data_IF_632347309797
#
_entry.id   IF_632347309797
#
_cell.length_a   1.000
_cell.length_b   1.000
_cell.length_c   1.000
_cell.angle_alpha   90.00
_cell.angle_beta   90.00
_cell.angle_gamma   90.00
#
_symmetry.space_group_name_H-M   'P 1'
#
loop_
_entity.id
_entity.type
_entity.pdbx_description
1 polymer ?
#
# COMPACT_ATOMS: atom_id res chain seq x y z
N UNK A 1 67.17 -2.58 -4.35
CA UNK A 1 66.02 -2.12 -3.16
C UNK A 1 65.87 -3.36 -3.10
N UNK A 2 66.51 -4.05 -2.08
CA UNK A 2 65.97 -5.38 -1.32
C UNK A 2 65.09 -5.21 -0.43
N UNK A 3 63.77 -5.38 -1.06
CA UNK A 3 62.49 -5.69 -0.02
C UNK A 3 62.31 -6.94 1.03
N UNK A 4 62.50 -6.48 1.84
CA UNK A 4 62.85 -7.84 2.98
C UNK A 4 61.37 -8.79 2.70
N UNK A 5 60.91 -10.06 2.18
CA UNK A 5 60.00 -10.66 2.10
C UNK A 5 59.98 -10.80 4.07
N UNK A 6 59.02 -10.95 4.30
CA UNK A 6 58.39 -11.64 6.10
C UNK A 6 57.85 -12.68 5.68
N UNK A 7 57.77 -13.71 6.05
CA UNK A 7 57.45 -14.96 5.67
C UNK A 7 56.21 -15.31 6.56
N UNK A 8 54.95 -15.27 6.47
CA UNK A 8 53.90 -15.62 6.64
C UNK A 8 53.97 -17.24 7.39
N UNK A 9 54.70 -17.15 8.53
CA UNK A 9 54.41 -18.49 9.15
C UNK A 9 52.97 -19.08 8.87
N UNK A 10 52.61 -20.21 8.76
CA UNK A 10 51.53 -21.06 8.68
C UNK A 10 50.87 -21.22 9.91
N UNK A 11 49.64 -20.61 10.77
CA UNK A 11 49.41 -20.66 11.77
C UNK A 11 48.59 -22.21 11.71
N UNK A 12 48.83 -23.31 12.60
CA UNK A 12 48.50 -24.46 12.66
C UNK A 12 46.92 -24.47 12.81
N UNK A 13 45.65 -25.10 11.99
CA UNK A 13 44.72 -25.31 11.98
C UNK A 13 43.74 -24.90 13.38
N UNK A 14 44.06 -23.36 13.57
CA UNK A 14 42.85 -23.37 15.11
C UNK A 14 41.25 -23.84 14.55
N UNK A 15 41.41 -24.77 15.87
CA UNK A 15 40.55 -25.17 16.25
C UNK A 15 39.08 -24.61 15.69
N UNK A 16 38.17 -25.18 14.53
CA UNK A 16 36.86 -24.62 13.97
C UNK A 16 36.27 -24.36 15.19
N UNK A 17 36.08 -23.48 15.77
CA UNK A 17 34.64 -22.94 16.76
C UNK A 17 33.65 -23.18 15.77
N UNK A 18 32.64 -24.95 17.00
CA UNK A 18 31.66 -25.07 16.44
C UNK A 18 30.86 -23.78 15.98
N UNK A 19 30.29 -23.73 15.07
CA UNK A 19 29.06 -22.63 14.85
C UNK A 19 28.30 -22.91 16.17
N UNK A 20 28.53 -22.35 17.47
CA UNK A 20 27.47 -22.09 18.45
C UNK A 20 26.05 -21.90 17.58
N UNK A 21 24.95 -22.26 18.27
CA UNK A 21 23.60 -22.20 17.61
C UNK A 21 23.66 -20.86 16.68
N UNK A 22 22.72 -20.46 15.78
CA UNK A 22 22.69 -19.51 14.76
C UNK A 22 22.29 -18.18 15.20
N UNK A 23 23.15 -17.27 15.62
CA UNK A 23 22.79 -15.89 16.41
C UNK A 23 21.29 -15.29 15.57
N UNK A 24 20.86 -15.36 16.92
CA UNK A 24 19.75 -14.63 16.80
C UNK A 24 18.61 -15.77 17.43
N UNK A 25 17.39 -14.86 17.88
CA UNK A 25 16.10 -15.39 18.90
C UNK A 25 15.72 -16.57 18.33
N UNK A 26 16.19 -17.33 19.27
CA UNK A 26 15.62 -18.97 19.20
C UNK A 26 13.95 -18.84 18.79
N UNK A 27 12.91 -19.57 17.69
CA UNK A 27 12.23 -19.16 17.48
C UNK A 27 10.79 -20.21 18.30
N UNK A 28 10.14 -19.22 19.00
CA UNK A 28 8.95 -20.47 19.28
C UNK A 28 8.37 -21.39 18.63
N UNK A 29 8.52 -22.76 18.99
CA UNK A 29 7.47 -23.43 17.59
C UNK A 29 6.10 -23.31 17.50
N UNK A 30 5.44 -22.71 18.82
CA UNK A 30 4.24 -22.33 18.94
C UNK A 30 3.90 -20.81 17.99
N UNK A 31 4.23 -19.91 17.86
CA UNK A 31 4.31 -19.04 17.15
C UNK A 31 5.13 -18.90 15.62
N UNK A 32 5.76 -20.08 15.31
CA UNK A 32 5.83 -20.69 14.11
C UNK A 32 4.77 -21.15 13.66
N UNK A 33 4.21 -22.02 14.47
CA UNK A 33 2.89 -22.63 13.90
C UNK A 33 1.81 -21.81 13.38
N UNK A 34 1.54 -21.28 14.65
CA UNK A 34 0.58 -19.75 14.59
C UNK A 34 0.68 -19.24 13.23
N UNK A 35 2.18 -18.12 13.01
CA UNK A 35 2.53 -17.73 11.78
C UNK A 35 2.12 -18.28 10.31
N UNK A 36 2.84 -19.76 10.38
CA UNK A 36 1.85 -21.06 9.36
C UNK A 36 0.76 -21.14 8.66
N UNK A 37 0.29 -20.92 9.95
CA UNK A 37 -1.37 -21.24 10.00
C UNK A 37 -1.74 -19.61 9.34
N UNK A 38 -1.43 -18.60 10.01
CA UNK A 38 -1.91 -17.66 9.39
C UNK A 38 -1.58 -16.99 7.95
N UNK A 39 -0.33 -17.37 7.47
CA UNK A 39 0.43 -17.67 6.51
C UNK A 39 -0.71 -18.59 4.99
N UNK A 40 -0.95 -19.46 5.60
CA UNK A 40 -1.43 -20.83 4.85
C UNK A 40 -0.89 -20.71 3.65
N UNK A 41 -1.57 -21.14 2.32
CA UNK A 41 -0.65 -21.34 1.14
C UNK A 41 -0.13 -20.00 0.43
N UNK A 42 -0.47 -19.22 0.78
CA UNK A 42 0.26 -17.80 0.48
C UNK A 42 2.21 -18.12 0.04
N UNK A 43 2.36 -17.07 -1.18
CA UNK A 43 3.80 -17.04 -1.18
C UNK A 43 4.48 -16.62 -0.31
N UNK A 44 5.74 -17.33 -0.33
CA UNK A 44 7.02 -16.45 0.93
C UNK A 44 8.04 -15.72 0.09
N UNK A 45 7.45 -15.26 -1.07
CA UNK A 45 8.39 -14.10 -1.49
C UNK A 45 8.64 -13.13 -0.87
N UNK A 46 9.47 -12.07 -0.97
CA UNK A 46 9.81 -11.51 -0.06
C UNK A 46 9.51 -10.08 0.15
N UNK A 47 9.09 -9.62 -1.23
CA UNK A 47 8.08 -8.62 -1.45
C UNK A 47 6.68 -9.06 -0.78
N UNK A 48 5.97 -9.89 -0.21
CA UNK A 48 4.78 -10.27 0.62
C UNK A 48 4.71 -9.86 2.08
N UNK A 49 6.19 -9.54 2.57
CA UNK A 49 6.93 -9.05 3.92
C UNK A 49 5.26 -8.50 4.49
N UNK A 50 4.94 -7.40 4.08
CA UNK A 50 4.23 -5.89 4.66
C UNK A 50 3.02 -6.82 4.36
N UNK A 51 2.38 -7.67 3.44
CA UNK A 51 1.16 -8.51 3.52
C UNK A 51 1.22 -9.45 4.34
N UNK A 52 2.20 -10.09 4.99
CA UNK A 52 2.05 -11.17 6.30
C UNK A 52 2.40 -10.29 7.12
N UNK A 53 2.77 -8.95 7.50
CA UNK A 53 2.94 -8.24 8.86
C UNK A 53 1.32 -7.99 8.87
N UNK A 54 0.54 -7.32 7.71
CA UNK A 54 -0.40 -7.24 8.11
C UNK A 54 -1.80 -8.61 8.87
N UNK A 55 -1.68 -9.54 7.77
CA UNK A 55 -2.08 -10.95 8.49
C UNK A 55 -1.76 -11.08 9.66
N UNK A 56 -0.78 -10.97 10.29
CA UNK A 56 -0.23 -11.36 11.84
C UNK A 56 -1.32 -10.34 12.26
N UNK A 57 -0.70 -9.16 12.18
CA UNK A 57 -1.40 -8.06 13.02
C UNK A 57 -3.12 -8.23 12.99
N UNK A 58 -3.65 -8.44 11.79
CA UNK A 58 -5.14 -8.18 11.60
C UNK A 58 -6.04 -9.46 12.85
N UNK A 59 -4.80 -10.28 12.94
CA UNK A 59 -5.33 -11.68 13.83
C UNK A 59 -5.23 -11.69 15.16
N UNK A 60 -3.70 -10.81 15.35
CA UNK A 60 -3.62 -10.98 16.58
C UNK A 60 -3.33 -9.83 17.12
N UNK A 61 -4.20 -8.79 16.41
CA UNK A 61 -3.77 -7.39 17.22
C UNK A 61 -2.98 -6.35 17.08
N UNK A 62 -1.33 -7.37 17.23
CA UNK A 62 -0.57 -6.60 16.88
C UNK A 62 0.70 -7.73 16.61
N UNK A 63 1.93 -7.34 16.66
CA UNK A 63 2.96 -7.82 16.20
C UNK A 63 3.90 -7.96 17.49
N UNK A 64 3.72 -9.47 17.93
CA UNK A 64 4.49 -10.07 19.09
C UNK A 64 5.68 -10.02 18.46
N UNK A 65 7.13 -10.01 18.90
CA UNK A 65 8.35 -10.29 18.54
C UNK A 65 8.67 -11.55 18.66
N UNK A 66 7.70 -12.76 19.10
CA UNK A 66 7.85 -14.13 19.11
C UNK A 66 7.27 -13.95 17.61
N UNK A 67 6.19 -13.65 16.98
CA UNK A 67 5.81 -13.43 15.68
C UNK A 67 6.66 -13.11 14.72
N UNK A 68 7.34 -12.18 14.69
CA UNK A 68 8.56 -11.45 14.48
C UNK A 68 9.38 -12.54 13.77
N UNK A 69 10.18 -12.72 15.32
CA UNK A 69 11.40 -14.20 14.96
C UNK A 69 10.69 -15.33 13.90
N UNK A 70 9.85 -15.33 14.50
CA UNK A 70 8.85 -17.11 13.22
C UNK A 70 8.59 -16.26 12.03
N UNK A 71 8.14 -15.41 11.57
CA UNK A 71 7.54 -14.43 9.99
C UNK A 71 9.17 -14.90 9.82
N UNK A 72 10.05 -14.18 9.89
CA UNK A 72 11.52 -14.34 9.99
C UNK A 72 12.06 -15.52 9.35
N UNK A 73 12.11 -16.44 9.82
CA UNK A 73 12.51 -17.62 9.80
C UNK A 73 11.57 -18.29 8.73
N UNK A 74 9.90 -18.31 8.26
CA UNK A 74 9.09 -18.84 7.81
C UNK A 74 9.61 -18.35 6.17
N UNK A 75 9.63 -16.58 6.09
CA UNK A 75 10.31 -16.61 4.99
C UNK A 75 11.52 -16.44 4.23
N UNK A 76 12.67 -17.29 5.32
CA UNK A 76 14.29 -17.00 5.41
C UNK A 76 14.49 -15.77 4.96
N UNK A 77 14.55 -14.49 5.82
CA UNK A 77 14.76 -13.65 5.81
C UNK A 77 15.68 -13.12 7.43
N UNK A 78 16.58 -12.11 7.40
CA UNK A 78 16.78 -12.01 8.77
C UNK A 78 16.31 -11.43 9.70
N UNK A 79 16.15 -11.36 11.24
CA UNK A 79 15.38 -11.03 11.93
C UNK A 79 15.41 -9.81 12.10
N UNK A 80 16.69 -9.01 11.84
CA UNK A 80 16.83 -7.57 12.01
C UNK A 80 16.28 -6.74 10.39
N UNK A 81 16.11 -7.71 9.63
CA UNK A 81 15.12 -7.01 8.30
C UNK A 81 13.75 -7.29 8.66
N UNK A 82 13.37 -8.14 8.81
CA UNK A 82 11.60 -8.21 9.41
C UNK A 82 11.52 -7.20 10.46
N UNK A 83 12.44 -7.16 11.08
CA UNK A 83 11.91 -6.24 12.62
C UNK A 83 12.07 -4.58 12.10
N UNK A 84 13.20 -4.00 11.02
CA UNK A 84 13.43 -3.06 10.54
C UNK A 84 12.06 -2.40 10.16
N UNK A 85 11.66 -3.18 8.99
CA UNK A 85 10.08 -2.96 8.21
C UNK A 85 9.17 -2.94 9.10
N UNK A 86 9.36 -3.58 9.87
CA UNK A 86 8.07 -4.01 10.83
C UNK A 86 7.80 -1.89 11.79
N UNK A 87 9.30 -1.75 12.13
CA UNK A 87 9.08 -0.77 13.00
C UNK A 87 8.93 0.71 12.32
N UNK A 88 9.23 0.64 10.74
CA UNK A 88 9.23 1.40 10.02
C UNK A 88 7.70 2.03 9.46
N UNK A 89 6.59 1.32 9.54
CA UNK A 89 5.07 1.63 9.14
C UNK A 89 4.29 2.02 10.95
N UNK A 90 3.97 3.55 10.41
CA UNK A 90 3.09 3.61 12.16
C UNK A 90 1.64 2.22 12.60
N UNK A 91 1.49 1.83 11.33
CA UNK A 91 -0.07 0.96 12.04
C UNK A 91 0.97 -0.21 12.56
N UNK A 92 1.64 -0.68 12.19
CA UNK A 92 2.25 -2.20 13.28
C UNK A 92 2.18 -1.56 14.16
N UNK A 93 2.13 -1.90 15.65
CA UNK A 93 1.74 -2.53 16.92
C UNK A 93 2.82 -3.55 17.19
N UNK A 94 4.28 -2.74 17.69
CA UNK A 94 5.00 -4.02 17.81
C UNK A 94 5.29 -4.06 19.29
N UNK A 95 4.78 -5.22 20.25
CA UNK A 95 5.19 -5.24 21.15
C UNK A 95 6.60 -6.23 21.32
N UNK A 96 7.58 -6.17 22.30
CA UNK A 96 8.50 -6.61 22.93
C UNK A 96 8.15 -8.03 23.86
N UNK A 97 9.51 -8.36 24.09
CA UNK A 97 9.08 -9.17 25.46
C UNK A 97 8.68 -8.71 26.80
N UNK A 98 7.97 -8.89 27.45
CA UNK A 98 7.61 -8.54 29.21
C UNK A 98 6.67 -7.51 28.40
N UNK A 99 6.39 -6.52 27.23
CA UNK A 99 5.24 -5.71 27.30
C UNK A 99 3.93 -6.16 27.24
N UNK A 100 3.01 -5.11 27.91
CA UNK A 100 1.76 -5.73 27.94
C UNK A 100 1.14 -5.14 25.88
N UNK A 101 -0.02 -6.07 25.88
CA UNK A 101 -0.50 -6.46 24.44
C UNK A 101 -0.81 -4.95 24.32
N UNK A 102 -1.31 -4.26 23.25
CA UNK A 102 -2.67 -3.17 23.02
C UNK A 102 -3.70 -3.89 23.23
N UNK A 103 -4.65 -2.82 23.83
CA UNK A 103 -6.10 -2.67 24.06
C UNK A 103 -6.54 -3.58 22.75
N UNK A 104 -7.68 -4.51 22.94
CA UNK A 104 -8.02 -5.19 21.59
C UNK A 104 -9.23 -4.53 20.60
N UNK A 105 -9.03 -3.59 21.17
CA UNK A 105 -10.30 -2.17 20.23
C UNK A 105 -9.00 -0.93 20.39
N UNK A 106 -8.53 -0.29 19.38
CA UNK A 106 -7.83 1.04 18.92
C UNK A 106 -8.81 1.86 18.45
N UNK A 107 -9.11 3.30 19.09
CA UNK A 107 -10.12 4.42 18.32
C UNK A 107 -8.56 5.39 18.04
N UNK A 108 -8.71 5.67 16.61
CA UNK A 108 -7.79 6.63 16.27
C UNK A 108 -8.55 7.86 16.08
N UNK A 109 -8.47 9.06 16.56
CA UNK A 109 -8.57 10.61 16.19
C UNK A 109 -7.52 11.45 15.45
N UNK A 110 -7.87 11.80 14.36
CA UNK A 110 -6.82 13.06 13.53
C UNK A 110 -6.55 13.70 13.90
N UNK A 111 -5.62 14.21 14.67
CA UNK A 111 -4.91 15.15 14.47
C UNK A 111 -4.37 16.24 13.79
N UNK A 112 -4.76 15.97 12.13
CA UNK A 112 -4.69 16.54 11.24
C UNK A 112 -5.58 18.47 11.91
N UNK A 113 -4.73 19.61 11.11
CA UNK A 113 -4.95 20.83 11.26
C UNK A 113 -6.68 20.79 11.11
N UNK A 114 -7.50 20.66 9.97
CA UNK A 114 -8.94 20.24 9.72
C UNK A 114 -9.69 19.87 10.95
N UNK A 115 -8.99 18.40 11.16
CA UNK A 115 -9.71 17.90 12.71
C UNK A 115 -9.52 18.69 14.38
N UNK A 116 -8.39 19.21 14.19
CA UNK A 116 -8.01 20.25 15.41
C UNK A 116 -8.78 21.09 15.70
N UNK A 117 -9.21 21.94 14.42
CA UNK A 117 -9.99 23.41 14.32
C UNK A 117 -11.51 22.58 14.66
N UNK A 118 -11.95 21.61 13.95
CA UNK A 118 -13.20 21.30 14.45
C UNK A 118 -12.91 20.51 15.78
N UNK A 119 -12.91 20.19 16.90
CA UNK A 119 -12.71 20.09 18.03
C UNK A 119 -12.18 18.78 18.07
N UNK A 120 -10.70 18.11 17.36
CA UNK A 120 -10.18 16.71 17.47
C UNK A 120 -9.57 16.64 19.27
N UNK A 121 -9.07 17.67 19.61
CA UNK A 121 -8.41 17.82 20.98
C UNK A 121 -9.21 17.60 21.93
N UNK A 122 -10.78 17.96 21.73
CA UNK A 122 -11.73 17.52 22.96
C UNK A 122 -11.96 16.00 22.73
N UNK A 123 -11.74 15.37 21.54
CA UNK A 123 -12.23 14.20 21.35
C UNK A 123 -11.37 13.03 21.75
N UNK A 124 -10.29 13.76 21.72
CA UNK A 124 -8.66 13.34 22.83
C UNK A 124 -9.11 12.64 24.07
N UNK A 125 -8.86 14.20 24.68
CA UNK A 125 -9.46 14.53 25.86
C UNK A 125 -10.48 13.68 26.91
N UNK A 126 -11.41 13.60 26.05
CA UNK A 126 -12.39 12.84 26.74
C UNK A 126 -12.73 11.47 26.62
N UNK A 127 -12.46 11.06 25.16
CA UNK A 127 -12.51 9.52 25.09
C UNK A 127 -12.08 8.21 26.01
N UNK A 128 -10.86 8.63 26.71
CA UNK A 128 -10.23 7.88 27.36
C UNK A 128 -10.94 7.44 28.59
N UNK A 129 -11.58 8.69 29.18
CA UNK A 129 -12.74 8.17 30.19
C UNK A 129 -13.54 8.03 30.28
N UNK A 130 -14.31 8.29 28.84
CA UNK A 130 -15.72 6.97 28.69
C UNK A 130 -15.46 5.83 28.14
N UNK A 131 -14.42 5.43 27.70
CA UNK A 131 -13.97 4.38 26.52
C UNK A 131 -13.69 2.88 27.92
N UNK A 132 -13.15 3.87 29.46
CA UNK A 132 -12.48 3.41 29.41
C UNK A 132 -10.98 2.50 29.20
N UNK A 133 -10.16 1.21 30.60
CA UNK A 133 -8.92 1.08 30.04
C UNK A 133 -9.21 -0.16 29.06
N UNK A 134 -10.29 -0.79 28.18
CA UNK A 134 -10.57 -1.88 27.26
C UNK A 134 -10.68 -1.30 25.89
N UNK A 135 -10.24 -0.20 25.72
CA UNK A 135 -10.03 0.74 24.64
C UNK A 135 -8.92 1.96 24.48
N UNK A 136 -8.03 1.96 22.88
CA UNK A 136 -6.55 2.03 23.18
C UNK A 136 -7.37 3.84 22.20
N UNK A 137 -6.84 4.68 23.01
CA UNK A 137 -7.22 6.04 21.96
C UNK A 137 -6.17 6.42 21.80
N UNK A 138 -6.14 6.70 20.72
CA UNK A 138 -4.61 7.32 20.17
C UNK A 138 -4.94 8.44 19.02
N UNK A 139 -3.85 9.67 19.36
CA UNK A 139 -3.95 10.40 17.82
C UNK A 139 -3.28 9.55 16.88
N UNK A 140 -3.88 10.43 15.74
CA UNK A 140 -3.46 9.98 13.92
C UNK A 140 -3.32 10.94 13.24
N UNK A 141 -2.06 10.87 12.37
CA UNK A 141 -2.28 11.65 11.05
C UNK A 141 -3.41 11.80 10.15
N UNK A 142 -3.45 12.75 9.47
CA UNK A 142 -4.39 12.94 8.14
C UNK A 142 -5.52 11.30 7.85
N UNK A 143 -5.94 11.16 8.21
CA UNK A 143 -7.26 9.98 7.46
C UNK A 143 -7.20 9.69 6.66
N UNK A 144 -7.37 11.22 5.80
CA UNK A 144 -8.09 11.52 4.57
C UNK A 144 -9.57 12.07 4.59
N UNK A 145 -9.91 12.40 5.89
CA UNK A 145 -11.45 12.70 5.75
C UNK A 145 -11.48 14.01 6.44
N UNK A 146 -10.72 14.85 5.48
CA UNK A 146 -10.92 16.80 6.30
C UNK A 146 -12.05 17.19 6.03
N UNK A 147 -12.91 16.29 4.88
CA UNK A 147 -14.24 16.99 4.83
C UNK A 147 -15.60 16.50 5.31
N UNK A 148 -15.14 16.08 6.22
CA UNK A 148 -15.29 14.95 7.75
C UNK A 148 -15.17 15.15 8.60
N UNK A 149 -14.36 16.52 8.71
CA UNK A 149 -13.82 17.00 10.16
C UNK A 149 -14.96 17.20 11.35
N UNK A 150 -14.40 16.95 12.57
CA UNK A 150 -13.48 16.39 12.66
C UNK A 150 -13.57 14.63 12.63
N UNK A 151 -12.73 13.87 12.08
CA UNK A 151 -12.98 12.50 11.85
C UNK A 151 -11.83 11.36 12.89
N UNK A 152 -12.56 10.29 13.07
CA UNK A 152 -11.77 9.31 14.33
C UNK A 152 -11.96 8.31 13.13
N UNK A 153 -11.60 6.90 13.70
CA UNK A 153 -11.55 5.57 13.37
C UNK A 153 -11.51 4.80 14.40
N UNK A 154 -12.43 3.93 14.56
CA UNK A 154 -12.92 3.02 15.82
C UNK A 154 -12.53 1.66 14.83
N UNK A 155 -11.60 1.03 15.21
CA UNK A 155 -11.00 -0.01 14.78
C UNK A 155 -10.65 0.14 13.15
N UNK A 156 -11.31 -0.07 12.37
CA UNK A 156 -11.34 -0.06 11.01
C UNK A 156 -12.49 1.45 10.19
N UNK A 157 -13.56 1.82 10.93
CA UNK A 157 -14.65 1.99 10.64
C UNK A 157 -14.55 3.50 11.08
N UNK A 158 -14.02 4.33 10.05
CA UNK A 158 -14.32 6.09 9.47
C UNK A 158 -15.80 6.08 10.47
N UNK A 159 -15.45 7.00 11.80
CA UNK A 159 -16.90 8.11 11.89
C UNK A 159 -16.61 9.66 11.59
N UNK A 160 -17.67 10.18 10.64
CA UNK A 160 -17.57 10.78 10.24
C UNK A 160 -18.11 12.34 11.02
N UNK A 161 -17.10 13.25 11.32
CA UNK A 161 -18.03 14.51 12.14
C UNK A 161 -18.44 13.84 13.68
N UNK A 162 -17.13 13.29 13.68
CA UNK A 162 -16.75 12.72 14.98
C UNK A 162 -17.28 13.47 16.79
N UNK A 163 -18.02 13.00 17.47
CA UNK A 163 -18.70 13.04 19.01
C UNK A 163 -18.09 12.27 19.82
N UNK A 164 -18.07 12.31 20.85
CA UNK A 164 -17.78 11.34 21.89
C UNK A 164 -18.73 10.42 22.17
N UNK A 165 -20.26 11.03 21.50
CA UNK A 165 -21.02 9.68 21.42
C UNK A 165 -20.97 9.00 20.42
N UNK A 166 -21.14 9.43 19.13
CA UNK A 166 -21.09 8.66 18.01
C UNK A 166 -19.99 7.69 18.46
N UNK A 167 -18.81 7.79 18.74
CA UNK A 167 -17.64 6.94 18.93
C UNK A 167 -18.09 6.25 19.50
N UNK A 168 -18.33 6.42 21.13
CA UNK A 168 -19.07 5.20 22.09
C UNK A 168 -19.81 4.35 21.59
N UNK A 169 -20.72 5.05 20.95
CA UNK A 169 -21.59 3.71 20.22
C UNK A 169 -21.22 3.07 19.55
N UNK A 170 -20.12 3.57 18.49
CA UNK A 170 -19.80 2.52 17.57
C UNK A 170 -18.55 1.29 18.35
N UNK A 171 -18.45 2.00 19.15
CA UNK A 171 -17.15 1.32 20.07
C UNK A 171 -18.55 0.00 21.24
N UNK A 172 -19.19 0.66 21.41
CA UNK A 172 -20.70 -0.24 22.13
C UNK A 172 -21.08 -1.06 21.26
N UNK A 173 -21.18 -0.94 20.05
CA UNK A 173 -22.08 -1.61 19.24
C UNK A 173 -21.31 -2.42 18.44
N UNK A 174 -19.43 -2.77 18.89
CA UNK A 174 -18.76 -2.91 17.72
C UNK A 174 -18.54 -2.83 16.20
N UNK A 175 -18.83 -1.66 15.82
CA UNK A 175 -19.16 -1.33 14.29
C UNK A 175 -17.77 -1.07 14.10
N UNK A 176 -16.63 -1.71 13.95
CA UNK A 176 -15.40 -1.99 13.83
C UNK A 176 -14.98 -2.09 12.68
N UNK A 177 -15.61 -2.46 11.44
CA UNK A 177 -15.55 -2.33 9.70
C UNK A 177 -16.07 -1.56 9.02
N UNK A 178 -15.63 -0.61 8.23
CA UNK A 178 -16.15 0.31 7.34
C UNK A 178 -16.74 -0.60 6.18
N UNK A 179 -18.34 -0.16 5.85
CA UNK A 179 -18.87 -0.72 4.64
C UNK A 179 -19.05 0.45 3.97
N UNK A 180 -18.30 0.14 2.09
CA UNK A 180 -18.54 1.01 1.71
C UNK A 180 -19.64 1.90 1.22
N UNK A 181 -20.00 2.81 0.88
CA UNK A 181 -21.16 3.35 0.07
C UNK A 181 -21.23 2.97 -0.84
N UNK A 182 -23.01 3.09 -1.90
CA UNK A 182 -23.12 2.76 -2.79
C UNK A 182 -21.87 3.53 -3.62
N UNK A 183 -21.71 2.91 -4.82
CA UNK A 183 -20.50 3.21 -6.02
C UNK A 183 -21.32 2.74 -6.89
N UNK A 184 -20.80 3.07 -8.03
CA UNK A 184 -20.61 2.32 -9.59
C UNK A 184 -19.71 1.06 -9.76
N UNK A 185 -20.61 -0.22 -9.11
CA UNK A 185 -19.68 -1.45 -9.54
C UNK A 185 -19.93 -1.73 -11.03
N UNK A 186 -18.81 -2.61 -11.12
CA UNK A 186 -18.42 -3.33 -12.72
C UNK A 186 -19.51 -3.48 -13.95
N UNK A 187 -20.89 -4.07 -12.80
CA UNK A 187 -22.22 -4.24 -13.96
C UNK A 187 -22.73 -2.97 -14.20
N UNK A 188 -22.56 -2.39 -13.35
CA UNK A 188 -23.73 -0.87 -13.58
C UNK A 188 -22.55 -0.09 -14.85
N UNK A 189 -21.18 0.05 -13.91
CA UNK A 189 -20.11 0.48 -15.44
C UNK A 189 -20.15 0.07 -16.81
N UNK A 190 -20.52 -1.14 -17.07
CA UNK A 190 -20.25 -1.53 -18.25
C UNK A 190 -22.00 -1.37 -19.20
N UNK A 191 -22.89 -1.40 -18.16
CA UNK A 191 -24.44 -1.37 -18.72
C UNK A 191 -24.50 1.13 -18.98
N UNK A 192 -23.10 1.36 -18.44
CA UNK A 192 -23.12 2.42 -19.00
C UNK A 192 -22.31 3.06 -19.96
N UNK A 193 -21.71 1.73 -20.89
CA UNK A 193 -20.57 1.76 -21.70
C UNK A 193 -19.28 1.74 -21.12
N UNK A 194 -19.23 1.74 -20.15
CA UNK A 194 -17.55 1.26 -19.51
C UNK A 194 -17.05 -0.03 -20.62
N UNK A 195 -15.36 0.28 -20.72
CA UNK A 195 -14.70 -0.56 -21.02
C UNK A 195 -14.48 -0.81 -22.83
N UNK A 196 -15.77 -0.01 -23.21
CA UNK A 196 -15.92 0.13 -24.87
C UNK A 196 -14.22 1.20 -25.39
N UNK A 197 -14.12 2.33 -24.68
CA UNK A 197 -12.81 2.44 -24.85
C UNK A 197 -11.83 1.93 -24.86
N UNK A 198 -11.26 0.82 -23.97
CA UNK A 198 -10.39 -0.41 -23.59
C UNK A 198 -10.55 -1.25 -24.89
N UNK A 199 -11.48 -1.67 -25.61
CA UNK A 199 -11.86 -2.64 -26.32
C UNK A 199 -11.27 -1.89 -27.96
N UNK A 200 -11.85 -0.70 -28.15
CA UNK A 200 -11.42 0.38 -29.15
C UNK A 200 -9.99 0.28 -29.14
N UNK A 201 -9.03 0.22 -28.22
CA UNK A 201 -7.65 0.80 -28.55
C UNK A 201 -7.13 -0.95 -28.65
N UNK A 202 -7.92 -2.31 -27.80
CA UNK A 202 -7.46 -3.34 -28.22
C UNK A 202 -7.29 -3.91 -29.77
N UNK A 203 -8.54 -3.81 -30.27
CA UNK A 203 -9.21 -3.74 -31.58
C UNK A 203 -8.36 -2.82 -32.73
N UNK A 204 -7.92 -1.97 -32.17
CA UNK A 204 -6.57 -1.07 -33.57
C UNK A 204 -7.47 -0.21 -33.86
N UNK A 205 -8.64 0.05 -33.61
CA UNK A 205 -9.55 1.41 -34.17
C UNK A 205 -8.98 2.69 -33.86
N UNK A 206 -8.32 2.52 -31.98
CA UNK A 206 -7.44 3.32 -31.84
C UNK A 206 -5.91 2.67 -31.53
N UNK A 207 -5.08 3.88 -32.78
CA UNK A 207 -3.53 3.27 -32.31
C UNK A 207 -3.04 4.38 -31.39
N UNK A 208 -2.02 3.52 -30.70
CA UNK A 208 -1.74 3.97 -29.52
C UNK A 208 -0.92 5.43 -29.89
N UNK A 209 -0.26 5.87 -30.61
CA UNK A 209 0.22 6.96 -31.01
C UNK A 209 -0.85 7.97 -30.87
N UNK A 210 -2.19 7.38 -31.23
CA UNK A 210 -3.21 8.65 -31.36
C UNK A 210 -3.67 8.77 -29.95
N UNK A 211 -3.48 7.99 -29.18
CA UNK A 211 -3.95 7.89 -27.68
C UNK A 211 -3.17 8.60 -27.25
N UNK A 212 -1.79 8.44 -27.01
CA UNK A 212 -0.12 8.94 -26.41
C UNK A 212 -0.45 10.82 -26.77
N UNK A 213 -0.73 10.82 -28.35
CA UNK A 213 -1.09 12.02 -28.95
C UNK A 213 -1.87 13.13 -28.14
N UNK A 214 -3.01 12.62 -27.74
CA UNK A 214 -4.21 12.93 -27.21
C UNK A 214 -3.95 13.47 -25.87
N UNK A 215 -3.15 12.52 -24.64
CA UNK A 215 -3.02 13.07 -23.64
C UNK A 215 -1.72 14.30 -23.67
N UNK A 216 -1.17 13.92 -24.36
CA UNK A 216 -0.10 15.49 -24.64
C UNK A 216 -0.74 16.58 -25.42
N UNK A 217 -1.73 16.70 -26.24
CA UNK A 217 -1.87 17.71 -26.89
C UNK A 217 -3.57 18.07 -25.43
N UNK A 218 -4.16 17.28 -24.59
CA UNK A 218 -4.83 17.97 -23.52
C UNK A 218 -3.97 18.28 -22.86
N UNK A 219 -2.55 18.31 -22.52
CA UNK A 219 -2.10 18.76 -21.43
C UNK A 219 -2.11 18.05 -20.12
N UNK A 220 -2.41 17.04 -20.40
CA UNK A 220 -2.71 15.89 -18.57
C UNK A 220 -1.36 15.96 -18.52
N UNK A 221 -1.15 16.66 -16.90
CA UNK A 221 0.23 16.65 -16.08
C UNK A 221 -0.40 15.62 -15.04
N UNK A 222 0.63 14.70 -14.33
CA UNK A 222 0.57 13.84 -13.15
C UNK A 222 -0.21 15.10 -11.57
N UNK A 223 -1.66 14.32 -11.43
CA UNK A 223 -2.51 15.04 -10.42
C UNK A 223 -1.57 14.61 -8.95
N UNK A 224 -0.20 13.62 -8.77
CA UNK A 224 0.34 13.37 -7.54
C UNK A 224 1.00 14.97 -7.14
N UNK A 225 0.74 16.19 -7.52
CA UNK A 225 1.80 17.06 -7.12
C UNK A 225 2.69 17.36 -7.71
N UNK A 226 3.69 16.40 -8.65
CA UNK A 226 4.75 16.76 -9.27
C UNK A 226 4.40 17.52 -10.61
N UNK A 227 3.32 17.16 -11.41
CA UNK A 227 3.05 17.85 -12.55
C UNK A 227 4.04 17.15 -13.80
N UNK A 228 4.45 15.86 -13.79
CA UNK A 228 4.77 15.79 -15.09
C UNK A 228 4.06 15.41 -16.12
N UNK A 229 4.35 15.80 -17.66
CA UNK A 229 3.32 15.59 -18.48
C UNK A 229 3.00 13.59 -18.61
N UNK A 230 1.38 13.61 -18.75
CA UNK A 230 1.36 11.82 -18.85
C UNK A 230 1.81 11.50 -19.76
N UNK A 231 1.05 11.83 -21.27
CA UNK A 231 2.27 11.03 -22.44
C UNK A 231 3.26 11.29 -22.62
N UNK A 232 3.77 12.26 -22.37
CA UNK A 232 5.64 11.91 -22.60
C UNK A 232 5.83 11.01 -21.58
N UNK A 233 5.58 10.66 -20.04
CA UNK A 233 5.77 9.59 -18.89
C UNK A 233 5.43 8.07 -19.81
N UNK A 234 4.40 8.26 -20.60
CA UNK A 234 3.99 6.84 -21.33
C UNK A 234 5.27 6.73 -22.13
N UNK A 235 5.71 7.59 -23.19
CA UNK A 235 6.51 7.36 -24.34
C UNK A 235 7.77 7.21 -23.58
N UNK A 236 8.05 7.41 -22.32
CA UNK A 236 9.64 7.02 -22.12
C UNK A 236 9.32 5.76 -21.61
N UNK A 237 8.37 5.63 -20.60
CA UNK A 237 8.83 4.08 -20.03
C UNK A 237 8.17 2.79 -21.11
N UNK A 238 7.54 3.14 -22.18
CA UNK A 238 7.45 2.50 -23.71
C UNK A 238 8.86 2.10 -24.19
N UNK A 239 9.59 3.63 -24.25
CA UNK A 239 10.71 3.23 -25.41
C UNK A 239 11.36 2.29 -24.52
N UNK A 240 11.80 2.00 -23.04
CA UNK A 240 12.16 0.76 -21.95
C UNK A 240 11.86 -0.40 -22.64
N UNK A 241 13.12 -1.29 -22.29
CA UNK A 241 13.05 -2.80 -22.64
C UNK A 241 12.00 -3.57 -22.08
N UNK A 242 11.03 -4.57 -22.56
CA UNK A 242 10.30 -5.47 -22.06
C UNK A 242 10.81 -6.25 -21.14
N UNK A 243 10.26 -6.58 -19.60
CA UNK A 243 9.32 -6.68 -19.18
C UNK A 243 8.89 -5.40 -18.84
N UNK A 244 8.00 -4.43 -18.55
CA UNK A 244 7.79 -3.63 -18.26
C UNK A 244 6.30 -3.69 -17.04
N UNK A 245 6.36 -2.55 -16.05
CA UNK A 245 5.29 -2.80 -15.22
C UNK A 245 4.63 -1.44 -14.68
N UNK A 246 3.63 -1.56 -13.84
CA UNK A 246 2.90 -0.22 -13.03
C UNK A 246 3.05 -0.24 -11.92
N UNK A 247 2.94 0.64 -11.44
CA UNK A 247 2.73 1.22 -9.86
C UNK A 247 1.45 2.31 -10.08
N UNK A 248 0.72 2.45 -9.11
CA UNK A 248 -0.39 2.87 -8.91
C UNK A 248 -0.29 3.46 -7.65
N UNK A 249 -0.76 4.97 -7.28
CA UNK A 249 0.20 5.19 -6.17
C UNK A 249 -1.62 5.93 -5.58
N UNK A 250 -2.44 5.38 -4.48
CA UNK A 250 -3.37 5.82 -3.95
C UNK A 250 -2.83 5.62 -2.32
N UNK A 251 -1.97 6.20 -1.96
CA UNK A 251 -1.41 6.73 -0.23
C UNK A 251 -1.99 7.70 -0.11
N UNK A 252 -2.29 8.69 -1.02
CA UNK A 252 -2.91 10.14 -0.55
C UNK A 252 -2.61 10.65 0.87
N UNK A 253 -1.59 10.80 0.96
CA UNK A 253 -1.10 10.87 2.61
C UNK A 253 -0.73 12.20 2.56
N UNK A 254 -0.80 13.37 1.60
CA UNK A 254 -1.06 14.51 2.32
C UNK A 254 -1.87 15.32 2.92
N UNK A 255 -1.73 15.73 4.12
CA UNK A 255 -2.71 16.55 5.02
C UNK A 255 -3.69 17.43 4.16
N UNK A 256 -5.27 17.33 4.08
CA UNK A 256 -6.14 17.81 3.46
C UNK A 256 -6.83 17.20 2.36
N UNK A 257 -5.54 16.50 1.42
CA UNK A 257 -6.47 15.79 0.39
C UNK A 257 -7.36 14.60 0.71
N UNK A 258 -8.44 14.27 -0.23
CA UNK A 258 -9.01 13.43 -0.18
C UNK A 258 -9.68 13.00 -1.72
N UNK A 259 -9.00 14.00 -2.72
CA UNK A 259 -9.75 13.97 -3.98
C UNK A 259 -9.63 12.20 -4.74
N UNK A 260 -8.86 11.32 -4.23
CA UNK A 260 -8.95 10.26 -4.63
C UNK A 260 -9.76 9.50 -4.18
N UNK A 261 -9.68 9.54 -2.62
CA UNK A 261 -11.18 8.64 -2.17
C UNK A 261 -12.28 8.80 -2.67
N UNK A 262 -12.48 10.63 -2.63
CA UNK A 262 -13.82 10.53 -3.06
C UNK A 262 -14.40 10.14 -4.37
N UNK A 263 -13.16 9.85 -5.42
CA UNK A 263 -13.61 8.87 -6.45
C UNK A 263 -13.28 7.83 -7.00
N UNK A 264 -12.55 6.93 -5.78
CA UNK A 264 -12.36 6.06 -5.47
C UNK A 264 -13.75 5.45 -4.93
N UNK A 265 -14.16 6.09 -4.11
CA UNK A 265 -15.42 5.88 -3.13
C UNK A 265 -16.84 5.61 -4.16
N UNK A 266 -16.62 6.16 -5.53
CA UNK A 266 -17.63 6.50 -6.15
C UNK A 266 -17.68 5.92 -7.52
N UNK A 267 -16.78 5.76 -8.04
CA UNK A 267 -16.38 4.99 -9.29
C UNK A 267 -14.66 4.54 -9.75
N UNK A 268 -15.08 3.21 -9.08
CA UNK A 268 -13.70 2.81 -9.25
C UNK A 268 -13.37 2.19 -10.33
N UNK A 269 -13.72 2.03 -11.35
CA UNK A 269 -14.16 1.39 -12.80
C UNK A 269 -13.30 2.49 -13.70
N UNK A 270 -13.78 3.61 -13.34
CA UNK A 270 -13.11 4.95 -14.56
C UNK A 270 -11.46 4.85 -14.34
N UNK A 271 -10.97 4.41 -13.36
CA UNK A 271 -9.95 4.80 -12.88
C UNK A 271 -9.00 3.39 -13.27
N UNK A 272 -9.85 1.81 -13.14
CA UNK A 272 -8.92 1.36 -13.40
C UNK A 272 -9.45 0.56 -15.08
N UNK A 273 -10.01 1.19 -15.69
CA UNK A 273 -10.21 0.99 -17.15
C UNK A 273 -8.69 2.34 -17.86
N UNK A 274 -8.81 3.28 -16.99
CA UNK A 274 -7.52 4.54 -17.44
C UNK A 274 -6.48 3.50 -17.44
N UNK A 275 -5.92 2.59 -15.73
CA UNK A 275 -5.69 2.08 -15.93
C UNK A 275 -5.20 1.18 -16.75
N UNK A 276 -5.81 0.49 -17.37
CA UNK A 276 -5.77 -0.53 -18.13
C UNK A 276 -5.46 -0.46 -20.09
N UNK A 277 -5.65 1.13 -20.16
CA UNK A 277 -5.41 1.57 -21.23
C UNK A 277 -3.48 2.06 -21.60
N UNK A 278 -3.36 2.69 -20.04
CA UNK A 278 -1.86 2.79 -20.10
C UNK A 278 -1.03 1.48 -20.04
N UNK A 279 -1.76 0.44 -19.64
CA UNK A 279 -0.90 -0.71 -19.83
C UNK A 279 -0.93 -1.05 -20.78
N UNK A 280 -2.28 -1.32 -21.48
CA UNK A 280 -1.85 -1.86 -22.76
C UNK A 280 -0.54 -0.72 -23.95
N UNK A 281 -1.18 0.38 -23.62
CA UNK A 281 -0.25 2.01 -24.71
C UNK A 281 1.26 1.60 -24.55
N UNK A 282 1.40 1.48 -22.81
CA UNK A 282 2.96 0.83 -22.94
C UNK A 282 3.36 -0.73 -22.74
N UNK A 283 2.54 -1.46 -22.82
CA UNK A 283 2.97 -3.29 -23.04
C UNK A 283 3.42 -3.28 -22.41
N UNK A 284 2.54 -3.39 -20.73
CA UNK A 284 2.68 -3.63 -19.07
C UNK A 284 1.80 -4.67 -19.13
N UNK A 285 2.14 -6.21 -18.70
CA UNK A 285 1.40 -7.37 -18.33
C UNK A 285 0.70 -7.17 -16.62
N UNK A 286 1.33 -6.40 -15.62
CA UNK A 286 1.49 -6.28 -14.47
C UNK A 286 1.09 -4.79 -14.40
N UNK A 287 0.43 -4.64 -13.06
CA UNK A 287 -0.08 -3.00 -12.45
C UNK A 287 0.12 -3.85 -10.82
N UNK A 288 0.91 -3.00 -10.23
CA UNK A 288 0.82 -2.93 -8.78
C UNK A 288 -0.27 -1.45 -8.16
N UNK A 289 -1.61 -1.81 -7.45
CA UNK A 289 -2.03 -0.60 -6.92
C UNK A 289 -1.65 -0.64 -5.49
N UNK A 290 -1.08 0.70 -4.96
CA UNK A 290 -0.80 0.76 -3.58
C UNK A 290 -1.51 1.64 -2.97
N UNK A 291 -2.67 1.15 -1.96
CA UNK A 291 -3.97 1.60 -1.62
C UNK A 291 -3.13 2.08 0.22
N UNK A 292 -3.05 3.14 0.67
CA UNK A 292 -2.81 3.65 2.11
C UNK A 292 -3.70 2.79 2.82
N UNK A 293 -3.46 2.51 4.02
CA UNK A 293 -4.20 1.81 5.28
C UNK A 293 -5.78 1.91 5.19
N UNK A 294 -5.24 3.49 5.79
CA UNK A 294 -6.78 3.62 6.74
C UNK A 294 -7.94 4.16 5.73
N UNK A 295 -7.60 3.76 4.22
CA UNK A 295 -9.18 3.71 3.30
C UNK A 295 -9.15 1.96 3.42
N UNK A 296 -9.74 1.85 4.19
CA UNK A 296 -10.46 0.28 4.67
C UNK A 296 -11.79 0.09 3.45
N UNK A 297 -12.37 0.63 3.36
CA UNK A 297 -13.40 0.79 2.78
C UNK A 297 -13.31 0.21 1.31
N UNK A 298 -12.23 1.61 0.67
CA UNK A 298 -11.71 1.48 -0.52
C UNK A 298 -10.81 0.05 -0.83
N UNK A 299 -10.16 -0.25 0.11
CA UNK A 299 -9.83 -1.75 -0.14
C UNK A 299 -10.49 -3.21 -0.37
N UNK A 300 -11.23 -2.71 0.61
CA UNK A 300 -12.71 -3.85 0.44
C UNK A 300 -13.47 -3.82 -0.72
N UNK A 301 -13.39 -2.60 -1.43
CA UNK A 301 -13.96 -2.08 -2.54
C UNK A 301 -13.44 -2.61 -3.67
N UNK A 302 -11.67 -2.70 -3.76
CA UNK A 302 -10.60 -2.68 -5.16
C UNK A 302 -10.95 -4.37 -5.04
N UNK A 303 -10.67 -4.91 -3.61
CA UNK A 303 -10.30 -6.28 -3.33
C UNK A 303 -11.60 -6.96 -4.29
N UNK A 304 -12.91 -6.59 -3.61
CA UNK A 304 -14.19 -7.52 -4.71
C UNK A 304 -14.04 -6.88 -6.18
N UNK A 305 -13.25 -5.53 -6.39
CA UNK A 305 -14.12 -5.25 -8.30
C UNK A 305 -12.68 -5.77 -9.06
N UNK A 306 -11.60 -6.06 -8.38
CA UNK A 306 -10.77 -6.68 -9.08
C UNK A 306 -10.85 -8.12 -9.10
N UNK A 307 -11.40 -8.90 -8.11
CA UNK A 307 -12.12 -10.11 -7.86
C UNK A 307 -13.17 -10.32 -9.15
N UNK A 308 -13.79 -9.39 -9.27
CA UNK A 308 -14.59 -9.66 -10.59
C UNK A 308 -14.05 -9.75 -11.70
N UNK A 309 -13.22 -8.45 -12.12
CA UNK A 309 -12.38 -8.27 -13.39
C UNK A 309 -11.70 -9.23 -13.53
N UNK A 310 -10.50 -10.40 -12.67
CA UNK A 310 -10.56 -11.55 -12.65
C UNK A 310 -10.98 -12.56 -13.37
N UNK A 311 -11.89 -12.84 -12.74
CA UNK A 311 -13.34 -14.11 -13.31
C UNK A 311 -14.04 -13.76 -14.17
N UNK A 312 -14.22 -12.34 -15.04
CA UNK A 312 -14.47 -11.80 -16.04
C UNK A 312 -13.90 -10.57 -16.73
N UNK A 313 -12.72 -11.02 -17.22
CA UNK A 313 -11.90 -9.87 -17.80
C UNK A 313 -13.00 -8.85 -19.14
N UNK A 314 -12.82 -7.84 -19.09
CA UNK A 314 -13.35 -7.18 -20.37
C UNK A 314 -12.54 -6.88 -21.90
N UNK A 315 -11.47 -7.50 -21.36
CA UNK A 315 -10.63 -8.06 -22.72
C UNK A 315 -9.96 -9.23 -22.19
N UNK A 316 -9.38 -9.57 -23.80
CA UNK A 316 -8.64 -11.27 -23.83
C UNK A 316 -6.98 -10.57 -23.03
N UNK A 317 -5.93 -11.27 -22.37
CA UNK A 317 -4.60 -11.02 -21.67
C UNK A 317 -4.80 -9.36 -20.91
N UNK A 318 -5.72 -9.42 -20.07
CA UNK A 318 -5.79 -8.37 -19.31
C UNK A 318 -4.47 -8.11 -18.40
N UNK A 319 -4.23 -7.46 -18.44
CA UNK A 319 -2.76 -7.27 -17.10
C UNK A 319 -3.42 -7.58 -15.78
N UNK A 320 -2.26 -8.25 -15.04
CA UNK A 320 -2.58 -8.64 -13.67
C UNK A 320 -2.82 -7.41 -12.62
N UNK A 321 -4.09 -7.80 -11.90
CA UNK A 321 -3.89 -6.32 -11.33
C UNK A 321 -3.67 -7.22 -9.59
N UNK A 322 -2.72 -6.42 -8.92
CA UNK A 322 -2.04 -6.77 -7.45
C UNK A 322 -2.52 -5.42 -7.15
N UNK A 323 -3.39 -5.44 -6.08
CA UNK A 323 -3.60 -4.65 -4.70
C UNK A 323 -2.74 -4.99 -3.48
N UNK A 324 -1.83 -3.64 -3.36
CA UNK A 324 -1.01 -3.66 -2.51
C UNK A 324 -1.22 -2.89 -0.87
N UNK A 325 -1.59 -3.19 0.11
CA UNK A 325 -1.63 -2.43 1.13
C UNK A 325 -0.58 -1.64 1.80
N UNK A 326 -1.15 -0.57 1.86
CA UNK A 326 0.25 0.11 3.10
C UNK A 326 0.33 0.49 4.51
N UNK A 327 1.13 0.80 4.89
CA UNK A 327 0.78 0.53 6.84
C UNK A 327 1.03 2.39 7.24
N UNK A 328 0.47 3.46 6.88
CA UNK A 328 0.84 4.37 7.54
C UNK A 328 2.11 4.72 7.65
N UNK A 329 2.34 5.52 6.32
CA UNK A 329 3.57 6.04 6.69
C UNK A 329 3.80 7.12 5.09
N UNK A 330 3.65 8.26 5.27
CA UNK A 330 3.82 9.14 4.29
C UNK A 330 4.59 9.57 3.10
N UNK A 331 5.99 9.18 3.79
CA UNK A 331 6.67 9.14 2.69
C UNK A 331 6.77 8.06 1.71
N UNK A 332 5.80 7.17 2.04
CA UNK A 332 5.16 6.06 0.81
C UNK A 332 4.30 6.29 -0.37
N UNK A 333 3.98 7.99 0.16
CA UNK A 333 3.55 8.73 -1.45
C UNK A 333 4.36 9.19 -2.19
N UNK A 334 5.82 9.11 -1.90
CA UNK A 334 7.03 9.27 -3.30
C UNK A 334 7.23 8.12 -3.80
N UNK A 335 7.34 8.55 -4.80
CA UNK A 335 7.07 7.65 -6.41
C UNK A 335 8.16 6.21 -5.91
N UNK A 336 9.46 6.16 -5.50
CA UNK A 336 10.20 5.32 -5.19
C UNK A 336 10.39 4.36 -3.95
N UNK A 337 9.76 5.45 -2.74
CA UNK A 337 9.70 4.89 -1.76
C UNK A 337 8.54 3.97 -1.69
N UNK A 338 7.18 3.96 -2.09
CA UNK A 338 6.05 3.57 -2.64
C UNK A 338 6.77 2.13 -3.06
N UNK A 339 7.83 1.94 -4.06
CA UNK A 339 8.38 1.36 -4.38
C UNK A 339 8.94 -0.38 -3.86
N UNK A 340 9.73 0.70 -3.21
CA UNK A 340 10.52 -0.03 -1.98
C UNK A 340 8.92 -0.84 -1.19
N UNK A 341 8.36 0.25 -0.36
CA UNK A 341 7.13 -0.24 0.11
C UNK A 341 6.33 -1.75 -0.50
N UNK A 342 6.16 -1.68 -1.54
CA UNK A 342 5.24 -2.25 -2.48
C UNK A 342 6.72 -3.93 -2.49
N UNK A 343 8.26 -3.60 -2.66
CA UNK A 343 8.66 -4.65 -3.05
C UNK A 343 8.66 -5.22 -1.35
N UNK A 344 8.45 -5.05 -0.31
CA UNK A 344 8.17 -5.26 1.29
C UNK A 344 9.93 -4.88 2.42
N UNK A 345 9.72 -3.44 1.51
CA UNK A 345 11.26 -2.80 2.12
C UNK A 345 10.61 -1.75 3.19
N UNK A 346 11.32 -0.77 3.25
CA UNK A 346 11.36 0.12 4.25
C UNK A 346 11.03 1.32 2.82
N UNK A 347 9.81 1.47 3.33
CA UNK A 347 9.58 2.88 2.09
C UNK A 347 10.63 4.19 2.38
N UNK A 348 11.96 4.50 2.29
CA UNK A 348 13.08 5.17 2.06
C UNK A 348 13.01 5.09 0.35
N UNK A 349 13.06 6.77 -0.15
CA UNK A 349 13.00 6.99 -1.39
C UNK A 349 14.86 6.57 -2.19
N UNK A 350 14.54 6.49 -3.29
CA UNK A 350 15.70 5.62 -3.61
C UNK A 350 16.65 6.98 -3.90
N UNK A 351 17.60 6.80 -4.08
CA UNK A 351 18.85 7.65 -5.16
C UNK A 351 18.75 7.91 -6.71
N UNK A 352 18.57 9.00 -7.15
CA UNK A 352 18.15 9.11 -8.65
C UNK A 352 19.75 9.75 -8.82
N UNK A 353 19.94 9.23 -10.10
CA UNK A 353 19.84 8.25 -10.96
C UNK A 353 19.87 6.78 -10.02
N UNK A 354 19.58 5.65 -10.85
CA UNK A 354 18.68 5.48 -11.85
C UNK A 354 16.96 6.44 -11.44
N UNK A 355 16.08 6.71 -12.57
CA UNK A 355 14.96 6.80 -12.39
C UNK A 355 14.16 5.60 -12.59
N UNK A 356 12.69 5.28 -11.93
CA UNK A 356 11.60 4.62 -11.55
C UNK A 356 11.45 4.40 -13.12
N UNK A 357 11.39 5.51 -14.01
CA UNK A 357 11.15 4.81 -15.17
C UNK A 357 11.84 3.56 -16.25
N UNK A 358 13.18 3.88 -15.70
CA UNK A 358 14.00 2.84 -16.14
C UNK A 358 13.99 1.55 -15.40
N UNK A 359 14.62 1.87 -13.73
CA UNK A 359 14.61 0.92 -12.60
C UNK A 359 13.92 1.28 -12.04
N UNK A 360 12.89 0.29 -11.69
CA UNK A 360 11.48 0.84 -10.53
C UNK A 360 11.60 -0.72 -10.13
N UNK A 361 9.81 -0.90 -10.14
CA UNK A 361 9.32 -1.86 -9.70
C UNK A 361 10.37 -3.32 -9.76
N UNK A 362 10.86 -4.29 -8.66
CA UNK A 362 11.72 -5.25 -9.07
C UNK A 362 13.02 -5.25 -10.19
N UNK A 363 13.29 -3.98 -10.08
CA UNK A 363 14.64 -3.62 -11.18
C UNK A 363 14.00 -3.39 -12.50
N UNK A 364 12.60 -3.23 -12.90
CA UNK A 364 12.25 -3.20 -14.22
C UNK A 364 11.47 -1.43 -14.44
N UNK A 365 11.77 -1.25 -16.02
CA UNK A 365 11.28 0.04 -16.10
C UNK A 365 9.74 0.01 -15.93
N UNK A 366 9.48 0.87 -14.90
CA UNK A 366 8.18 1.16 -14.34
C UNK A 366 7.07 2.53 -15.04
N UNK A 367 5.84 2.57 -15.38
CA UNK A 367 5.31 3.36 -15.19
C UNK A 367 4.44 3.80 -14.05
N UNK A 368 4.53 4.71 -13.13
CA UNK A 368 3.92 5.28 -12.40
C UNK A 368 2.62 6.19 -12.48
N UNK A 369 1.95 6.50 -11.78
CA UNK A 369 0.86 7.28 -11.35
C UNK A 369 0.01 7.64 -10.55
N UNK A 370 -0.10 8.60 -10.05
CA UNK A 370 -1.05 8.47 -8.89
C UNK A 370 -2.74 8.43 -9.70
N UNK A 371 -3.50 7.65 -8.87
CA UNK A 371 -4.94 7.46 -9.19
C UNK A 371 -5.60 8.66 -10.81
N UNK A 372 -5.99 9.47 -9.82
CA UNK A 372 -6.55 10.34 -10.54
C UNK A 372 -6.16 10.88 -12.39
N UNK A 373 -4.68 10.60 -12.26
CA UNK A 373 -4.28 10.97 -13.39
C UNK A 373 -4.72 9.97 -14.45
N UNK A 374 -4.86 8.93 -13.88
CA UNK A 374 -5.26 7.48 -14.80
C UNK A 374 -7.19 7.46 -14.45
N UNK A 375 -7.52 7.99 -13.47
CA UNK A 375 -9.01 8.18 -13.88
C UNK A 375 -9.65 9.10 -15.22
N UNK A 376 -8.53 10.33 -15.55
CA UNK A 376 -9.47 11.36 -16.13
C UNK A 376 -8.67 10.83 -17.58
N UNK A 377 -8.09 9.71 -18.31
CA UNK A 377 -7.58 9.19 -19.35
C UNK A 377 -8.65 9.04 -20.12
N UNK A 378 -9.75 7.98 -19.69
CA UNK A 378 -11.58 7.59 -20.19
C UNK A 378 -12.05 9.29 -21.20
N UNK A 379 -12.00 10.13 -20.23
CA UNK A 379 -12.68 11.89 -20.58
C UNK A 379 -11.85 12.22 -21.67
N UNK A 380 -10.63 12.30 -21.49
CA UNK A 380 -9.46 12.60 -22.55
C UNK A 380 -9.42 12.54 -23.77
N UNK A 381 -9.94 11.19 -24.28
CA UNK A 381 -10.03 10.00 -24.72
C UNK A 381 -10.95 9.51 -25.73
N UNK A 382 -11.63 9.88 -25.17
CA UNK A 382 -13.16 9.41 -26.10
C UNK A 382 -14.13 11.09 -26.66
#
# INVERSE_FOLDING_TARGET
>A
MNHPIIPIAAREPTRQRKREAPKGRRVDPAALAEVQATLGGSSRQRDLLIEHLHKLQDRFGHLSAAHLAALAQEMRLPQAEVYEVASFYHHFDIVKEGEAAPAALTVRVCDGLSCELAGADDLLAKLPALLGREVRVIAAPCIGRCEQAPAAVVGQNPIPRATCDAVAAAVRDKATRHQPEAFIDLDQYRAEGGYQLLKSCLSEARSIESVIKTLEDSGLRGLGGAGFPAGRKWRIVRAEPAPRLMAVNIDEGEPGTFKDRVLLERDPHRFLEGMLIAAWACGIDTCYVYLRDEYHGCRALLEAEIDKLRVDPPVIAMPEIILRRGAGAYICGEESAMIESIEGKRGMPRLRPPYVAQVGLFGRPTLEHNFETLFWVRELVE
#
